data_IF_298731012778
#
_entry.id   IF_298731012778
#
_cell.length_a   1.000
_cell.length_b   1.000
_cell.length_c   1.000
_cell.angle_alpha   90.00
_cell.angle_beta   90.00
_cell.angle_gamma   90.00
#
_symmetry.space_group_name_H-M   'P 1'
#
loop_
_entity.id
_entity.type
_entity.pdbx_description
1 polymer ?
#
# COMPACT_ATOMS: atom_id res chain seq x y z
N UNK A 1 35.19 16.84 -3.06
CA UNK A 1 34.17 16.44 -3.96
C UNK A 1 34.18 15.36 -3.98
N UNK A 2 33.28 14.50 -3.95
CA UNK A 2 33.00 12.72 -4.30
C UNK A 2 31.70 12.99 -4.75
N UNK A 3 32.61 12.34 -6.29
CA UNK A 3 31.47 12.18 -7.59
C UNK A 3 30.88 11.05 -6.69
N UNK A 4 29.51 11.08 -6.37
CA UNK A 4 28.55 10.17 -5.95
C UNK A 4 27.93 9.49 -7.39
N UNK A 5 29.00 8.80 -8.45
CA UNK A 5 28.36 7.79 -9.35
C UNK A 5 26.98 6.89 -8.69
N UNK A 6 25.96 7.21 -8.76
CA UNK A 6 25.03 6.48 -8.54
C UNK A 6 24.82 5.61 -9.99
N UNK A 7 25.72 4.38 -9.93
CA UNK A 7 26.42 3.73 -11.11
C UNK A 7 25.38 2.42 -10.76
N UNK A 8 23.51 2.74 -11.16
CA UNK A 8 22.61 1.83 -11.09
C UNK A 8 23.19 1.01 -12.43
N UNK A 9 23.47 -0.07 -12.80
CA UNK A 9 23.37 -0.53 -14.05
C UNK A 9 22.23 -0.64 -14.66
N UNK A 10 21.68 0.22 -14.64
CA UNK A 10 19.88 -0.03 -15.62
C UNK A 10 20.91 -0.82 -16.92
N UNK A 11 21.44 -1.90 -17.09
CA UNK A 11 21.32 -3.30 -18.72
C UNK A 11 20.33 -2.84 -19.45
N UNK A 12 19.99 -1.73 -20.40
CA UNK A 12 19.40 -2.42 -21.52
C UNK A 12 19.63 -3.26 -22.20
N UNK A 13 18.87 -4.14 -21.81
CA UNK A 13 18.89 -5.76 -22.46
C UNK A 13 18.62 -5.46 -23.70
N UNK A 14 18.56 -4.95 -24.86
CA UNK A 14 18.47 -4.66 -25.79
C UNK A 14 17.66 -5.99 -26.93
N UNK A 15 18.65 -6.93 -26.27
CA UNK A 15 17.80 -8.35 -26.77
C UNK A 15 16.69 -9.45 -25.54
N UNK A 16 16.41 -8.31 -24.90
CA UNK A 16 15.33 -9.19 -24.13
C UNK A 16 14.24 -8.92 -25.00
N UNK A 17 13.57 -10.09 -25.48
CA UNK A 17 12.25 -10.08 -26.05
C UNK A 17 11.67 -10.68 -24.81
N UNK A 18 10.78 -9.37 -24.94
CA UNK A 18 9.51 -9.29 -23.76
C UNK A 18 8.61 -10.46 -24.43
N UNK A 19 8.20 -11.77 -24.38
CA UNK A 19 7.56 -12.50 -24.17
C UNK A 19 6.20 -11.71 -23.76
N UNK A 20 5.25 -11.83 -24.54
CA UNK A 20 3.79 -11.16 -24.05
C UNK A 20 3.12 -11.86 -23.27
N UNK A 21 2.84 -11.37 -22.11
CA UNK A 21 1.91 -12.35 -21.09
C UNK A 21 0.76 -12.22 -21.53
N UNK A 22 -0.11 -12.25 -20.09
CA UNK A 22 -1.38 -12.28 -20.85
C UNK A 22 -1.86 -11.05 -20.91
N UNK A 23 -2.58 -10.61 -22.05
CA UNK A 23 -2.68 -9.51 -22.36
C UNK A 23 -4.11 -8.89 -21.06
N UNK A 24 -4.11 -8.15 -20.52
CA UNK A 24 -5.37 -7.54 -19.91
C UNK A 24 -5.71 -6.40 -20.98
N UNK A 25 -7.21 -7.06 -21.00
CA UNK A 25 -8.13 -6.04 -21.90
C UNK A 25 -8.32 -5.05 -21.24
N UNK A 26 -7.76 -3.88 -21.58
CA UNK A 26 -8.64 -2.46 -21.29
C UNK A 26 -10.03 -1.92 -22.11
N UNK A 27 -10.75 -1.40 -21.14
CA UNK A 27 -11.40 -0.81 -22.22
C UNK A 27 -10.87 0.29 -22.76
N UNK A 28 -11.42 0.64 -24.30
CA UNK A 28 -10.74 1.68 -25.31
C UNK A 28 -10.63 3.20 -24.56
N UNK A 29 -12.01 3.35 -23.99
CA UNK A 29 -12.29 4.83 -23.22
C UNK A 29 -11.09 4.98 -21.80
N UNK A 30 -10.20 3.94 -21.27
CA UNK A 30 -9.07 4.01 -20.73
C UNK A 30 -8.19 4.11 -20.87
N UNK A 31 -7.99 4.54 -22.51
CA UNK A 31 -6.45 4.37 -23.14
C UNK A 31 -6.89 5.90 -23.98
N UNK A 32 -5.46 6.73 -23.80
CA UNK A 32 -5.10 7.11 -24.10
C UNK A 32 -3.99 7.59 -25.03
N UNK A 33 -3.69 8.17 -25.98
CA UNK A 33 -3.24 8.36 -27.31
C UNK A 33 -1.79 9.04 -26.81
N UNK A 34 -0.78 8.65 -27.42
CA UNK A 34 0.80 9.13 -27.05
C UNK A 34 0.94 10.51 -27.17
N UNK A 35 0.25 11.21 -28.32
CA UNK A 35 0.38 12.52 -28.28
C UNK A 35 -0.40 13.44 -26.98
N UNK A 36 -1.46 13.14 -26.53
CA UNK A 36 -1.85 13.35 -25.35
C UNK A 36 -0.95 13.33 -24.06
N UNK A 37 -0.59 11.81 -23.85
CA UNK A 37 0.37 11.70 -22.56
C UNK A 37 1.66 12.67 -23.14
N UNK A 38 2.13 13.30 -24.05
CA UNK A 38 2.72 14.15 -24.71
C UNK A 38 2.72 15.74 -23.87
N UNK A 39 1.21 15.67 -23.69
CA UNK A 39 1.13 16.99 -22.90
C UNK A 39 0.90 17.67 -21.87
N UNK A 40 1.07 16.37 -21.20
CA UNK A 40 1.23 16.17 -19.65
C UNK A 40 2.28 16.89 -19.30
N UNK A 41 2.21 17.81 -18.22
CA UNK A 41 3.37 18.73 -17.67
C UNK A 41 3.60 19.74 -18.85
N UNK A 42 3.17 19.43 -19.75
CA UNK A 42 3.74 20.74 -20.56
C UNK A 42 4.63 22.05 -20.51
N UNK A 43 5.93 22.14 -20.30
CA UNK A 43 6.31 23.55 -19.56
C UNK A 43 7.06 23.60 -18.47
N UNK A 44 6.65 22.02 -18.46
CA UNK A 44 7.45 22.08 -16.77
C UNK A 44 8.83 20.82 -16.71
N UNK A 45 9.95 20.51 -17.94
CA UNK A 45 10.59 19.91 -18.00
C UNK A 45 10.92 18.44 -17.58
N UNK A 46 9.31 17.96 -17.20
CA UNK A 46 9.16 16.37 -16.85
C UNK A 46 8.63 16.15 -17.77
N UNK A 47 9.15 14.62 -17.66
CA UNK A 47 8.69 13.60 -18.56
C UNK A 47 7.51 13.06 -18.71
N UNK A 48 6.29 13.85 -18.97
CA UNK A 48 4.76 13.60 -18.74
C UNK A 48 4.03 12.49 -19.44
N UNK A 49 4.90 11.41 -20.41
CA UNK A 49 3.76 10.05 -19.96
C UNK A 49 4.32 9.48 -18.91
N UNK A 50 5.73 9.58 -18.56
CA UNK A 50 6.21 9.27 -17.29
C UNK A 50 5.77 9.10 -15.89
N UNK A 51 5.61 10.80 -16.10
CA UNK A 51 3.83 11.49 -15.09
C UNK A 51 2.71 10.62 -14.98
N UNK A 52 2.27 10.62 -15.86
CA UNK A 52 1.03 10.55 -16.09
C UNK A 52 1.21 8.58 -16.13
N UNK A 53 1.83 7.69 -16.31
CA UNK A 53 2.00 6.58 -15.74
C UNK A 53 2.26 6.26 -14.17
N UNK A 54 2.54 7.19 -13.09
CA UNK A 54 3.28 7.21 -12.20
C UNK A 54 2.09 7.33 -11.38
N UNK A 55 1.61 8.77 -11.68
CA UNK A 55 0.36 9.35 -10.96
C UNK A 55 -1.29 8.24 -11.37
N UNK A 56 -1.24 7.62 -12.12
CA UNK A 56 -2.37 6.43 -12.54
C UNK A 56 -1.97 5.61 -11.74
N UNK A 57 -0.90 4.64 -11.78
CA UNK A 57 -0.02 3.94 -10.37
C UNK A 57 -0.58 4.21 -9.26
N UNK A 58 -0.23 5.53 -8.12
CA UNK A 58 -0.34 5.83 -6.83
C UNK A 58 -1.97 5.82 -6.70
N UNK A 59 -2.55 6.38 -7.85
CA UNK A 59 -4.10 6.59 -7.92
C UNK A 59 -5.11 5.10 -7.64
N UNK A 60 -4.33 3.99 -8.71
CA UNK A 60 -4.69 3.18 -8.36
C UNK A 60 -4.40 2.08 -7.27
N UNK A 61 -3.80 2.23 -7.09
CA UNK A 61 -2.77 1.78 -5.25
C UNK A 61 -4.00 2.49 -3.84
N UNK A 62 -4.00 3.72 -4.00
CA UNK A 62 -5.12 4.45 -3.16
C UNK A 62 -6.69 3.79 -3.19
N UNK A 63 -6.94 3.36 -4.56
CA UNK A 63 -8.63 2.80 -4.48
C UNK A 63 -8.56 1.52 -4.56
N UNK A 64 -7.13 0.53 -4.64
CA UNK A 64 -7.57 -0.68 -3.97
C UNK A 64 -7.17 -0.85 -2.51
N UNK A 65 -6.63 0.09 -2.31
CA UNK A 65 -6.39 -0.13 -0.60
C UNK A 65 -7.79 0.70 0.08
N UNK A 66 -8.59 1.29 -0.38
CA UNK A 66 -9.84 1.33 -0.17
C UNK A 66 -10.63 -0.09 0.26
N UNK A 67 -10.31 -0.84 -0.78
CA UNK A 67 -11.15 -2.08 -1.01
C UNK A 67 -10.48 -3.25 0.17
N UNK A 68 -9.31 -3.01 0.40
CA UNK A 68 -8.73 -3.70 0.99
C UNK A 68 -9.76 -3.21 2.81
N UNK A 69 -8.69 -2.21 2.94
CA UNK A 69 -9.74 -1.55 4.41
C UNK A 69 -11.08 -2.06 4.76
N UNK A 70 -12.40 -1.92 3.85
CA UNK A 70 -13.20 -2.70 3.60
C UNK A 70 -13.89 -4.07 4.42
N UNK A 71 -12.94 -4.95 3.43
CA UNK A 71 -12.91 -6.65 3.52
C UNK A 71 -12.07 -6.38 5.02
N UNK A 72 -11.24 -5.08 5.45
CA UNK A 72 -10.25 -5.94 6.81
C UNK A 72 -11.65 -5.54 7.73
N UNK A 73 -12.34 -4.22 7.48
CA UNK A 73 -13.39 -3.38 8.86
C UNK A 73 -14.53 -4.94 8.47
N UNK A 74 -15.01 -5.92 7.69
CA UNK A 74 -15.79 -6.45 7.20
C UNK A 74 -15.67 -8.01 8.32
N UNK A 75 -14.24 -8.08 8.44
CA UNK A 75 -13.74 -9.57 8.72
C UNK A 75 -13.27 -9.46 10.26
N UNK A 76 -12.99 -8.33 10.56
CA UNK A 76 -12.21 -7.69 12.04
C UNK A 76 -13.05 -8.30 13.34
N UNK A 77 -12.98 -8.77 14.23
CA UNK A 77 -14.02 -8.64 15.34
C UNK A 77 -13.67 -7.89 16.55
N UNK A 78 -12.38 -7.23 16.04
CA UNK A 78 -11.39 -6.29 17.45
C UNK A 78 -12.50 -5.05 17.14
N UNK A 79 -13.10 -4.31 17.57
CA UNK A 79 -13.83 -3.12 17.40
C UNK A 79 -12.97 -2.10 17.83
N UNK A 80 -11.62 -2.10 18.28
CA UNK A 80 -10.84 -0.68 17.72
C UNK A 80 -10.29 -0.78 16.57
N UNK A 81 -9.51 -2.65 15.72
CA UNK A 81 -8.95 -2.73 14.80
C UNK A 81 -9.80 -2.36 13.46
N UNK A 82 -11.56 -2.79 13.88
CA UNK A 82 -12.96 -2.50 13.15
C UNK A 82 -12.74 -0.86 13.01
N UNK A 83 -12.70 0.24 13.93
CA UNK A 83 -12.95 1.62 14.01
C UNK A 83 -11.61 2.32 12.80
N UNK A 84 -10.45 1.83 13.27
CA UNK A 84 -9.28 2.21 12.37
C UNK A 84 -9.54 2.28 10.93
N UNK A 85 -10.00 0.59 10.46
CA UNK A 85 -10.16 0.40 9.44
C UNK A 85 -11.36 1.16 8.90
N UNK A 86 -12.36 1.99 9.04
CA UNK A 86 -13.33 2.59 9.10
C UNK A 86 -12.44 3.93 8.44
N UNK A 87 -11.62 4.48 9.63
CA UNK A 87 -11.23 5.63 9.36
C UNK A 87 -9.85 5.40 8.24
N UNK A 88 -9.10 4.54 8.02
CA UNK A 88 -8.38 4.27 7.22
C UNK A 88 -9.05 4.32 5.89
N UNK A 89 -10.45 4.06 5.52
CA UNK A 89 -11.22 4.25 4.22
C UNK A 89 -11.63 5.70 4.03
N UNK A 90 -11.77 6.51 5.25
CA UNK A 90 -11.58 7.96 4.87
C UNK A 90 -10.79 8.26 4.41
N UNK A 91 -9.80 7.96 4.64
CA UNK A 91 -8.32 8.78 4.41
C UNK A 91 -8.20 8.33 2.91
N UNK A 92 -8.41 7.18 2.23
CA UNK A 92 -7.84 6.41 0.92
C UNK A 92 -8.67 7.13 0.01
N UNK A 93 -10.00 7.33 0.49
CA UNK A 93 -10.89 7.93 0.00
C UNK A 93 -10.92 9.58 -0.64
N UNK A 94 -9.87 10.49 0.78
CA UNK A 94 -9.09 11.51 0.51
C UNK A 94 -7.79 11.29 -0.31
N UNK A 95 -6.97 10.37 -0.19
CA UNK A 95 -6.18 10.14 -1.09
C UNK A 95 -6.33 10.47 -2.96
N UNK A 96 -7.48 9.28 -2.85
CA UNK A 96 -7.88 9.34 -3.99
C UNK A 96 -8.14 10.92 -4.87
N UNK A 97 -8.94 11.61 -3.85
CA UNK A 97 -9.22 13.24 -4.39
C UNK A 97 -8.15 13.70 -4.65
N UNK A 98 -7.37 13.67 -3.82
CA UNK A 98 -5.75 14.38 -3.37
C UNK A 98 -5.14 14.17 -5.15
N UNK A 99 -5.05 12.78 -5.54
CA UNK A 99 -4.19 12.66 -6.34
C UNK A 99 -4.64 12.76 -8.13
N UNK A 100 -6.11 12.57 -7.73
CA UNK A 100 -6.95 13.09 -8.93
C UNK A 100 -6.62 14.47 -9.52
N UNK A 101 -6.38 15.78 -8.05
CA UNK A 101 -6.66 16.97 -8.31
C UNK A 101 -5.12 17.21 -9.00
N UNK A 102 -4.25 16.44 -8.36
CA UNK A 102 -2.94 16.56 -8.80
C UNK A 102 -2.45 16.06 -10.29
N UNK A 103 -3.40 15.27 -10.93
CA UNK A 103 -3.64 14.70 -12.21
C UNK A 103 -4.39 15.34 -12.94
N UNK A 104 -5.42 16.10 -12.37
CA UNK A 104 -5.85 17.23 -13.61
C UNK A 104 -4.96 18.41 -13.58
N UNK A 105 -4.39 18.83 -12.49
CA UNK A 105 -3.46 20.05 -12.72
C UNK A 105 -2.64 19.96 -13.38
N UNK A 106 -1.98 18.89 -13.17
CA UNK A 106 -0.54 17.97 -14.61
C UNK A 106 -1.07 17.59 -16.22
N UNK A 107 -2.65 17.90 -16.30
CA UNK A 107 -3.24 17.11 -17.87
C UNK A 107 -3.29 15.75 -17.58
N UNK A 108 -2.98 15.15 -16.22
CA UNK A 108 -3.37 14.05 -16.81
C UNK A 108 -4.54 13.23 -16.95
N UNK A 109 -5.38 12.36 -17.72
CA UNK A 109 -6.52 12.21 -17.49
C UNK A 109 -7.11 10.96 -16.74
N UNK A 110 -8.16 11.55 -15.97
CA UNK A 110 -8.59 10.64 -14.80
C UNK A 110 -9.03 9.40 -15.21
N UNK A 111 -9.44 9.19 -16.36
CA UNK A 111 -9.71 7.46 -16.94
C UNK A 111 -8.52 6.85 -17.07
N UNK A 112 -7.25 7.20 -17.32
CA UNK A 112 -5.78 6.65 -17.66
C UNK A 112 -5.75 5.49 -16.93
N UNK A 113 -5.74 4.23 -17.41
CA UNK A 113 -5.26 3.18 -17.03
C UNK A 113 -3.87 2.74 -17.78
N UNK A 114 -3.07 2.84 -16.81
CA UNK A 114 -1.38 2.98 -17.79
C UNK A 114 -0.77 1.65 -17.61
N UNK A 115 0.13 0.91 -18.16
CA UNK A 115 0.53 -0.84 -18.23
C UNK A 115 0.99 -0.45 -16.74
N UNK A 116 1.73 0.45 -15.65
CA UNK A 116 2.70 0.21 -14.45
C UNK A 116 1.03 0.37 -13.23
N UNK A 117 0.15 1.27 -13.79
CA UNK A 117 -1.19 1.39 -13.26
C UNK A 117 -2.22 -0.53 -13.17
N UNK A 118 -2.00 -0.70 -14.37
CA UNK A 118 -2.64 -2.40 -14.07
C UNK A 118 -1.51 -3.57 -13.44
N UNK A 119 -0.48 -3.18 -13.16
CA UNK A 119 0.29 -3.73 -12.86
C UNK A 119 0.19 -3.42 -10.83
N UNK A 120 0.31 -2.54 -10.82
CA UNK A 120 -0.15 -1.91 -9.41
C UNK A 120 -1.42 -2.98 -8.84
N UNK A 121 -2.40 -2.63 -9.74
CA UNK A 121 -3.68 -3.13 -9.48
C UNK A 121 -3.92 -4.51 -9.40
N UNK A 122 -2.84 -5.09 -10.45
CA UNK A 122 -2.79 -7.15 -10.40
C UNK A 122 -2.23 -7.03 -8.89
N UNK A 123 -0.76 -6.67 -8.64
CA UNK A 123 -0.09 -6.31 -7.36
C UNK A 123 -1.06 -6.40 -5.88
N UNK A 124 -1.95 -5.45 -5.71
CA UNK A 124 -2.90 -5.15 -4.73
C UNK A 124 -4.04 -5.99 -4.76
N UNK A 125 -4.63 -6.62 -6.23
CA UNK A 125 -5.61 -7.31 -6.07
C UNK A 125 -5.35 -8.88 -5.46
N UNK A 126 -3.95 -9.08 -5.14
CA UNK A 126 -3.27 -10.20 -5.17
C UNK A 126 -3.33 -10.19 -3.47
N UNK A 127 -2.60 -9.01 -2.54
CA UNK A 127 -2.65 -8.68 -1.79
C UNK A 127 -3.54 -8.76 -0.71
N UNK A 128 -5.14 -8.10 -1.62
CA UNK A 128 -6.09 -8.73 -1.18
C UNK A 128 -6.93 -10.03 -1.08
N UNK A 129 -6.44 -10.67 -2.35
CA UNK A 129 -7.11 -12.12 -2.51
C UNK A 129 -6.30 -13.27 -1.13
N UNK A 130 -5.48 -12.96 -0.84
CA UNK A 130 -4.41 -13.56 -0.05
C UNK A 130 -4.86 -13.49 1.18
N UNK A 131 -5.04 -12.05 2.15
CA UNK A 131 -6.14 -11.93 2.66
C UNK A 131 -7.82 -12.37 3.00
N UNK A 132 -8.39 -12.50 2.12
CA UNK A 132 -9.47 -13.56 1.69
C UNK A 132 -9.24 -14.89 2.07
N UNK A 133 -8.57 -15.36 1.56
CA UNK A 133 -7.90 -16.85 1.40
C UNK A 133 -8.02 -16.89 3.20
N UNK A 134 -7.61 -16.49 3.80
CA UNK A 134 -7.54 -16.85 5.31
C UNK A 134 -8.62 -17.97 5.96
N UNK A 135 -9.65 -17.50 5.23
CA UNK A 135 -11.09 -18.76 4.98
C UNK A 135 -11.20 -18.98 6.72
N UNK A 136 -10.61 -20.02 7.36
CA UNK A 136 -10.68 -20.81 8.61
C UNK A 136 -10.15 -20.51 9.48
N UNK A 137 -9.21 -19.61 9.13
CA UNK A 137 -8.29 -19.65 10.29
C UNK A 137 -9.11 -18.94 11.34
N UNK A 138 -8.38 -19.05 12.63
CA UNK A 138 -8.81 -18.47 13.48
C UNK A 138 -8.42 -16.83 14.10
N UNK A 139 -9.42 -16.17 14.56
CA UNK A 139 -9.45 -14.63 14.78
C UNK A 139 -8.31 -13.95 14.74
N UNK A 140 -7.62 -13.96 15.50
CA UNK A 140 -6.49 -13.90 15.70
C UNK A 140 -5.37 -13.56 14.22
N UNK A 141 -5.10 -15.15 13.90
CA UNK A 141 -4.12 -15.36 12.81
C UNK A 141 -5.14 -13.99 11.88
N UNK A 142 -6.82 -14.17 11.19
CA UNK A 142 -6.83 -13.28 10.47
C UNK A 142 -6.42 -11.84 10.91
N UNK A 143 -6.39 -11.94 11.94
CA UNK A 143 -6.35 -10.02 12.35
C UNK A 143 -4.66 -9.38 12.03
N UNK A 144 -3.69 -10.49 12.56
CA UNK A 144 -2.56 -10.50 12.23
C UNK A 144 -2.25 -10.58 11.06
N UNK A 145 -3.13 -11.34 9.79
CA UNK A 145 -2.46 -10.73 8.81
C UNK A 145 -3.54 -9.92 7.89
N UNK A 146 -4.04 -9.54 8.59
CA UNK A 146 -4.99 -8.08 7.79
C UNK A 146 -4.10 -6.83 8.64
N UNK A 147 -3.46 -7.29 9.42
CA UNK A 147 -2.69 -5.88 10.00
C UNK A 147 -1.31 -6.14 9.00
N UNK A 148 -0.88 -7.41 8.18
CA UNK A 148 0.44 -7.15 7.73
C UNK A 148 -0.27 -6.47 6.50
N UNK A 149 -1.38 -6.84 5.89
CA UNK A 149 -1.21 -6.32 4.60
C UNK A 149 -1.52 -4.89 4.66
N UNK A 150 -1.75 -3.98 5.66
CA UNK A 150 -1.81 -2.79 5.84
C UNK A 150 -0.65 -2.46 5.73
N UNK A 151 -0.08 -3.48 6.41
CA UNK A 151 1.75 -2.42 7.30
C UNK A 151 2.42 -2.31 4.83
N UNK A 152 2.03 -3.72 4.86
CA UNK A 152 2.32 -3.23 3.33
C UNK A 152 2.06 -2.42 2.26
N UNK A 153 0.81 -2.22 2.11
CA UNK A 153 0.02 -1.22 1.42
C UNK A 153 0.51 -0.08 1.27
N UNK A 154 0.74 0.44 2.94
CA UNK A 154 0.97 1.86 3.74
C UNK A 154 2.40 1.79 3.37
N UNK A 155 3.21 0.90 3.17
CA UNK A 155 4.91 1.03 2.89
C UNK A 155 5.07 1.58 1.43
N UNK A 156 4.22 0.95 0.61
CA UNK A 156 3.49 1.30 -1.21
C UNK A 156 2.89 2.80 -0.78
N UNK A 157 2.62 3.08 -0.38
CA UNK A 157 1.98 4.62 -0.40
C UNK A 157 2.50 5.99 -0.06
N UNK A 158 3.71 5.41 0.95
CA UNK A 158 4.74 6.29 1.70
C UNK A 158 5.98 6.56 0.77
N UNK A 159 6.36 5.44 0.28
CA UNK A 159 7.62 5.52 -1.02
C UNK A 159 6.87 5.66 -2.16
N UNK A 160 5.81 5.69 -2.79
CA UNK A 160 4.88 6.65 -3.65
C UNK A 160 4.95 7.91 -3.75
N UNK A 161 4.95 8.70 -2.56
CA UNK A 161 4.50 9.97 -2.06
C UNK A 161 5.96 10.58 -2.02
N UNK A 162 6.78 9.62 -1.46
CA UNK A 162 8.32 10.25 -0.96
C UNK A 162 8.48 10.11 -2.67
N UNK A 163 8.79 9.16 -3.86
CA UNK A 163 8.95 9.70 -5.22
C UNK A 163 8.23 10.97 -5.62
N UNK A 164 6.95 11.03 -5.20
CA UNK A 164 6.04 12.46 -5.82
C UNK A 164 6.97 13.65 -5.18
N UNK A 165 7.99 13.74 -3.84
CA UNK A 165 8.36 14.49 -3.10
C UNK A 165 9.85 15.06 -3.95
N UNK A 166 10.25 13.84 -3.96
CA UNK A 166 11.69 14.13 -5.11
C UNK A 166 11.30 14.54 -6.52
N UNK A 167 10.79 14.56 -6.74
CA UNK A 167 10.28 15.06 -8.39
C UNK A 167 9.73 16.36 -8.13
N UNK A 168 9.30 17.04 -7.21
CA UNK A 168 9.22 18.22 -6.57
C UNK A 168 10.53 18.98 -6.28
N UNK A 169 11.14 18.34 -5.66
CA UNK A 169 12.60 18.55 -5.18
C UNK A 169 13.43 18.93 -6.52
N UNK A 170 13.46 18.42 -7.52
CA UNK A 170 14.15 18.80 -9.36
C UNK A 170 12.90 19.81 -10.01
N UNK A 171 11.78 20.30 -8.93
CA UNK A 171 11.45 21.62 -10.16
C UNK A 171 11.88 22.59 -10.22
N UNK A 172 11.82 23.53 -10.52
CA UNK A 172 11.99 24.98 -10.52
C UNK A 172 11.04 25.86 -9.21
N UNK A 173 12.08 26.58 -8.19
CA UNK A 173 11.22 27.08 -7.30
C UNK A 173 9.96 28.02 -7.72
N UNK A 174 8.75 27.73 -7.38
CA UNK A 174 7.77 28.83 -7.84
C UNK A 174 6.92 28.22 -8.97
N UNK A 175 7.61 27.48 -9.30
CA UNK A 175 6.62 26.45 -10.63
C UNK A 175 4.98 25.81 -9.92
N UNK A 176 4.46 26.35 -11.22
CA UNK A 176 2.56 25.84 -10.56
C UNK A 176 3.18 24.24 -9.80
N UNK A 177 3.72 23.62 -11.33
CA UNK A 177 4.05 22.06 -11.17
C UNK A 177 4.36 21.64 -9.87
N UNK A 178 5.49 22.29 -8.87
CA UNK A 178 6.23 22.05 -8.34
C UNK A 178 4.96 22.68 -7.14
N UNK A 179 4.76 23.10 -6.96
CA UNK A 179 3.71 23.64 -6.06
C UNK A 179 2.11 22.94 -5.73
N UNK A 180 1.89 22.45 -6.90
CA UNK A 180 0.68 21.40 -6.91
C UNK A 180 1.29 20.17 -6.42
N UNK A 181 2.37 19.56 -6.78
CA UNK A 181 2.96 18.42 -5.78
C UNK A 181 3.18 18.43 -4.54
N UNK A 182 4.14 19.54 -3.86
CA UNK A 182 4.10 19.92 -2.62
C UNK A 182 2.94 19.74 -2.24
N UNK A 183 1.82 20.52 -2.62
CA UNK A 183 0.38 20.53 -2.02
C UNK A 183 0.26 19.14 -1.44
N UNK A 184 -0.31 17.92 -2.71
CA UNK A 184 -0.55 16.49 -2.47
C UNK A 184 0.42 16.12 -1.66
N UNK A 185 1.62 16.21 -1.82
CA UNK A 185 2.76 15.42 -0.64
C UNK A 185 2.90 15.87 0.71
N UNK A 186 2.38 17.34 0.77
CA UNK A 186 2.01 17.73 2.11
C UNK A 186 0.44 17.00 3.35
N UNK A 187 -0.05 16.44 2.27
CA UNK A 187 -1.24 16.30 2.37
C UNK A 187 -1.57 14.89 2.74
N UNK A 188 -0.74 13.84 2.13
CA UNK A 188 -0.75 12.36 2.03
C UNK A 188 -0.06 12.01 3.24
N UNK A 189 1.68 12.52 2.70
CA UNK A 189 2.23 11.96 4.10
C UNK A 189 1.72 11.61 4.97
N UNK A 190 1.83 12.45 5.99
CA UNK A 190 1.25 12.25 7.37
C UNK A 190 0.38 11.32 7.45
N UNK A 191 -0.80 11.20 6.77
CA UNK A 191 -1.29 9.80 6.84
C UNK A 191 -1.23 9.12 6.87
N UNK A 192 -0.31 8.45 5.52
CA UNK A 192 0.57 7.58 5.16
C UNK A 192 1.18 7.03 6.39
N UNK A 193 1.91 7.87 6.52
CA UNK A 193 3.03 7.69 7.55
C UNK A 193 2.37 7.14 9.11
N UNK A 194 1.16 7.83 9.41
CA UNK A 194 0.20 7.35 10.60
C UNK A 194 -0.51 5.88 10.67
N UNK A 195 -0.81 5.09 8.88
CA UNK A 195 -1.14 3.85 8.74
C UNK A 195 -0.01 3.16 9.05
N UNK A 196 0.90 3.65 8.51
CA UNK A 196 2.55 2.57 8.51
C UNK A 196 2.98 2.20 9.69
N UNK A 197 2.97 3.12 10.78
CA UNK A 197 3.18 3.41 12.17
C UNK A 197 2.38 2.50 13.15
N UNK A 198 0.56 2.99 12.25
CA UNK A 198 -0.34 2.10 13.61
C UNK A 198 -0.08 0.58 13.50
N UNK A 199 -0.30 -0.07 11.56
CA UNK A 199 -0.09 -1.03 11.63
C UNK A 199 1.28 -1.84 11.97
N UNK A 200 2.33 -0.90 12.13
CA UNK A 200 4.22 -2.00 12.68
C UNK A 200 3.55 -2.04 14.11
N UNK A 201 2.68 -1.03 14.58
CA UNK A 201 2.78 -1.20 16.51
C UNK A 201 1.69 -2.07 16.26
N UNK A 202 0.64 -2.15 16.14
CA UNK A 202 -0.43 -3.38 15.93
C UNK A 202 0.39 -4.83 15.75
N UNK A 203 0.82 -4.99 14.79
CA UNK A 203 1.27 -5.89 14.21
C UNK A 203 2.63 -6.97 15.64
N UNK A 204 3.21 -5.41 16.18
CA UNK A 204 4.28 -6.18 17.44
C UNK A 204 3.05 -6.63 18.25
N UNK A 205 2.04 -5.56 18.78
CA UNK A 205 1.21 -6.04 19.65
C UNK A 205 0.52 -7.39 19.62
N UNK A 206 -0.11 -7.70 18.72
CA UNK A 206 -0.72 -8.90 18.35
C UNK A 206 0.20 -10.11 18.35
N UNK A 207 1.42 -10.18 17.68
CA UNK A 207 2.52 -11.18 17.90
C UNK A 207 3.23 -10.98 19.69
N UNK A 208 3.11 -10.62 20.15
CA UNK A 208 3.68 -10.41 21.46
C UNK A 208 2.25 -10.68 22.68
N UNK A 209 1.08 -10.61 22.00
CA UNK A 209 0.16 -11.17 23.09
C UNK A 209 -0.10 -12.69 22.87
N UNK A 210 -0.06 -13.12 21.23
CA UNK A 210 -0.05 -14.22 21.22
C UNK A 210 1.11 -15.31 21.37
N UNK A 211 2.60 -14.44 21.79
CA UNK A 211 3.76 -15.83 22.12
C UNK A 211 3.13 -15.75 23.73
N UNK A 212 2.87 -14.18 24.08
CA UNK A 212 2.64 -15.00 25.85
C UNK A 212 1.56 -15.71 26.42
N UNK A 213 0.39 -15.98 25.22
CA UNK A 213 -1.13 -16.55 25.45
C UNK A 213 -0.55 -18.01 25.71
N UNK A 214 0.76 -18.31 24.04
CA UNK A 214 1.47 -19.61 24.10
C UNK A 214 2.09 -19.65 25.34
N UNK A 215 3.10 -19.20 26.01
CA UNK A 215 3.50 -19.50 27.13
C UNK A 215 2.86 -19.55 28.69
N UNK A 216 1.62 -18.95 28.39
CA UNK A 216 0.76 -19.32 29.70
C UNK A 216 0.38 -20.10 29.71
N UNK A 217 -0.36 -20.99 28.34
CA UNK A 217 -1.25 -22.20 28.04
C UNK A 217 -0.43 -23.06 28.67
N UNK A 218 0.92 -23.15 28.07
CA UNK A 218 2.13 -24.15 28.42
C UNK A 218 2.15 -23.98 30.08
N UNK A 219 2.58 -23.15 30.89
CA UNK A 219 2.47 -23.10 32.10
C UNK A 219 1.41 -23.50 32.37
N UNK A 220 -0.05 -22.97 32.42
CA UNK A 220 -1.09 -24.05 33.02
C UNK A 220 -1.65 -25.28 32.81
N UNK A 221 -1.26 -26.02 31.25
CA UNK A 221 -0.67 -27.14 31.32
C UNK A 221 0.57 -27.89 32.13
N UNK A 222 1.37 -27.13 32.47
CA UNK A 222 2.49 -27.59 33.23
C UNK A 222 1.89 -28.14 34.61
N UNK A 223 1.40 -27.17 35.13
CA UNK A 223 0.62 -26.66 36.41
C UNK A 223 -0.35 -27.70 37.07
N UNK A 224 -1.46 -28.31 36.10
CA UNK A 224 -2.58 -29.21 35.59
C UNK A 224 -1.82 -30.90 35.68
N UNK A 225 -0.77 -30.48 35.09
CA UNK A 225 0.01 -31.56 34.98
C UNK A 225 0.76 -32.48 36.14
N UNK A 226 1.12 -31.05 36.78
CA UNK A 226 2.08 -31.51 38.22
C UNK A 226 0.37 -31.69 39.20
N UNK A 227 -0.73 -30.80 39.26
CA UNK A 227 -1.40 -31.33 40.41
C UNK A 227 -2.44 -32.70 40.16
N UNK A 228 -2.63 -33.21 38.99
CA UNK A 228 -2.70 -34.23 38.55
C UNK A 228 -1.96 -35.58 38.96
N UNK A 229 -0.51 -35.15 38.99
CA UNK A 229 0.30 -36.26 39.70
C UNK A 229 0.18 -36.35 41.33
N UNK A 230 0.39 -34.92 41.54
CA UNK A 230 0.22 -34.87 43.41
C UNK A 230 -0.89 -35.73 43.74
N UNK A 231 -2.34 -35.31 42.94
CA UNK A 231 -3.46 -36.00 42.78
C UNK A 231 -3.86 -37.82 43.11
N UNK A 232 -2.84 -37.95 42.32
CA UNK A 232 -2.60 -39.43 41.96
C UNK A 232 -1.67 -39.72 42.80
N UNK A 233 -0.75 -39.51 43.58
CA UNK A 233 0.14 -39.80 44.49
C UNK A 233 -0.57 -40.00 45.52
N UNK A 234 -1.49 -39.07 46.20
CA UNK A 234 -2.49 -38.55 47.34
C UNK A 234 -3.80 -39.65 47.35
N UNK A 235 -3.73 -40.46 46.36
CA UNK A 235 -5.24 -41.10 46.56
C UNK A 235 -5.90 -40.73 46.23
N UNK A 236 -6.41 -39.23 46.21
CA UNK A 236 -8.09 -38.84 45.85
C UNK A 236 -8.00 -38.79 44.44
#
# INVERSE_FOLDING_TARGET
MADNELSTPITWNTDAVAKPGPTMVVHPDRLVADDQLSQVAAGTGLNGPFVADLLASCTTHERTGLNLFKALEARTNNPMAKHRFSQFQTDAVTAVGVLERLMEQLGVPLHYASPPARMTEAMDSKLLEAFLLTGSADDMTVELKGVEAVLLASTMCVANTALLRSIAEGLDEGSEARTAIETAVSTLMPVQEEHLEWAASMQQELVLTQAKSGLAQKAGAAAEAVVGKVRDVLGR
#
